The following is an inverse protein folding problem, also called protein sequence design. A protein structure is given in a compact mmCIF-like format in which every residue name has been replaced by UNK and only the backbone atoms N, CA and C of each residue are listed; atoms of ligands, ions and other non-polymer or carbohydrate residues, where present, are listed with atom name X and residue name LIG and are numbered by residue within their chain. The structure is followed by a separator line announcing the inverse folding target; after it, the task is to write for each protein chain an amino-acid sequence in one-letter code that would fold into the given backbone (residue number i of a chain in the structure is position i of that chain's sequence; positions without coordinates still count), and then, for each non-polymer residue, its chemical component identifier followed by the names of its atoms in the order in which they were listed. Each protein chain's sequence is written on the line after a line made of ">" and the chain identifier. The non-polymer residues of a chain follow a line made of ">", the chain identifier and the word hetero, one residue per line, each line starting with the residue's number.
data_IF_927889721029
#
_entry.id   IF_927889721029
#
_cell.length_a   1.000
_cell.length_b   1.000
_cell.length_c   1.000
_cell.angle_alpha   90.00
_cell.angle_beta   90.00
_cell.angle_gamma   90.00
#
_symmetry.space_group_name_H-M   'P 1'
#
loop_
_entity.id
_entity.type
_entity.pdbx_description
1 polymer ?
#
# COMPACT_ATOMS: atom_id res chain seq x y z
N UNK A 1 -28.10 12.06 -27.04
CA UNK A 1 -28.65 11.37 -25.48
C UNK A 1 -28.74 9.92 -25.75
N UNK A 2 -27.56 9.09 -24.95
CA UNK A 2 -27.70 7.56 -24.32
C UNK A 2 -26.19 7.23 -24.01
N UNK A 3 -25.73 6.93 -23.29
CA UNK A 3 -25.29 6.84 -21.88
C UNK A 3 -24.80 5.15 -22.10
N UNK A 4 -23.40 4.54 -22.20
CA UNK A 4 -23.13 3.54 -21.79
C UNK A 4 -21.26 3.04 -21.93
N UNK A 5 -20.05 3.91 -21.08
CA UNK A 5 -20.24 2.90 -20.00
C UNK A 5 -19.40 1.99 -19.69
N UNK A 6 -18.63 2.29 -18.76
CA UNK A 6 -16.86 1.27 -18.84
C UNK A 6 -15.83 1.35 -19.39
N UNK A 7 -14.76 2.41 -18.56
CA UNK A 7 -13.62 1.81 -18.35
C UNK A 7 -12.46 3.00 -18.38
N UNK A 8 -12.79 3.77 -17.11
CA UNK A 8 -12.51 4.65 -15.90
C UNK A 8 -12.84 4.29 -14.45
N UNK A 9 -12.42 2.76 -14.04
CA UNK A 9 -12.82 2.69 -12.51
C UNK A 9 -11.78 1.83 -12.42
N UNK A 10 -10.84 1.68 -11.50
CA UNK A 10 -9.77 0.49 -10.81
C UNK A 10 -9.35 1.27 -9.11
N UNK A 11 -9.86 2.39 -9.33
CA UNK A 11 -9.85 2.97 -8.25
C UNK A 11 -10.78 4.04 -7.19
N UNK A 12 -11.79 4.15 -8.29
CA UNK A 12 -13.14 4.22 -7.04
C UNK A 12 -14.64 3.38 -7.97
N UNK A 13 -13.97 2.29 -7.91
CA UNK A 13 -15.67 1.06 -7.67
C UNK A 13 -15.39 0.87 -6.56
N UNK A 14 -16.88 1.68 -5.75
CA UNK A 14 -17.62 0.48 -4.57
C UNK A 14 -18.55 -0.28 -5.59
N UNK A 15 -17.49 -1.71 -5.79
CA UNK A 15 -18.04 -3.15 -5.78
C UNK A 15 -17.43 -3.58 -4.52
N UNK A 16 -18.34 -3.90 -4.23
CA UNK A 16 -17.97 -5.21 -3.11
C UNK A 16 -17.23 -6.51 -3.01
N UNK A 17 -15.96 -5.68 -3.68
CA UNK A 17 -14.68 -6.39 -3.57
C UNK A 17 -14.45 -7.40 -2.77
N UNK A 18 -15.19 -8.03 -1.93
CA UNK A 18 -14.64 -9.31 -0.79
C UNK A 18 -13.13 -8.70 -0.72
N UNK A 19 -12.30 -7.42 -0.29
CA UNK A 19 -11.25 -7.72 -0.56
C UNK A 19 -10.90 -9.00 0.31
N UNK A 20 -10.11 -9.75 -0.20
CA UNK A 20 -9.35 -10.96 0.18
C UNK A 20 -8.73 -11.03 1.54
N UNK A 21 -9.53 -10.97 2.45
CA UNK A 21 -8.85 -10.84 4.16
C UNK A 21 -7.80 -11.80 4.00
N UNK A 22 -6.63 -11.11 4.13
CA UNK A 22 -5.41 -11.27 4.13
C UNK A 22 -4.93 -12.40 4.93
N UNK A 23 -4.45 -13.74 4.50
CA UNK A 23 -4.63 -14.99 4.90
C UNK A 23 -3.43 -15.26 5.92
N UNK A 24 -4.14 -15.60 6.97
CA UNK A 24 -3.78 -15.97 8.13
C UNK A 24 -3.00 -17.21 8.08
N UNK A 25 -1.23 -17.06 8.49
CA UNK A 25 -0.71 -18.08 8.37
C UNK A 25 -1.07 -19.09 9.67
N UNK A 26 -1.65 -20.23 9.64
CA UNK A 26 -2.13 -21.25 10.79
C UNK A 26 -1.63 -21.81 11.03
N UNK A 27 -0.42 -22.30 9.98
CA UNK A 27 0.59 -23.30 10.47
C UNK A 27 1.54 -23.18 11.55
N UNK A 28 2.28 -23.76 12.39
CA UNK A 28 2.71 -23.34 13.44
C UNK A 28 4.59 -23.16 12.78
N UNK A 29 4.54 -21.96 12.47
CA UNK A 29 5.86 -21.77 11.75
C UNK A 29 7.02 -21.70 13.01
N UNK A 30 7.59 -23.09 12.79
CA UNK A 30 8.60 -23.41 13.76
C UNK A 30 10.09 -23.84 13.23
N UNK A 31 10.18 -23.07 12.20
CA UNK A 31 11.18 -23.44 10.92
C UNK A 31 11.36 -22.12 9.90
N UNK A 32 11.90 -21.70 9.61
CA UNK A 32 12.10 -20.92 8.44
C UNK A 32 13.42 -21.19 7.84
N UNK A 33 13.17 -20.80 5.99
CA UNK A 33 14.72 -20.51 5.13
C UNK A 33 14.46 -19.18 5.12
N UNK A 34 15.85 -18.27 5.44
CA UNK A 34 16.46 -17.48 4.38
C UNK A 34 16.38 -17.44 3.20
N UNK A 35 15.66 -17.13 2.29
CA UNK A 35 15.71 -17.13 0.93
C UNK A 35 15.48 -15.73 0.27
N UNK A 36 15.54 -15.39 -1.59
CA UNK A 36 14.84 -14.08 -1.82
C UNK A 36 13.92 -14.47 -2.64
N UNK A 37 12.69 -13.71 -2.24
CA UNK A 37 11.49 -13.79 -2.57
C UNK A 37 12.09 -12.78 -4.07
N UNK A 38 11.52 -13.62 -5.44
CA UNK A 38 11.05 -12.55 -6.35
C UNK A 38 10.75 -11.55 -6.84
N UNK A 39 9.70 -11.16 -5.64
CA UNK A 39 9.02 -10.21 -5.70
C UNK A 39 10.25 -8.95 -5.35
N UNK A 40 11.28 -9.37 -4.47
CA UNK A 40 12.33 -8.35 -4.44
C UNK A 40 13.14 -7.72 -5.99
N UNK A 41 12.80 -8.72 -6.61
CA UNK A 41 13.69 -8.22 -7.94
C UNK A 41 13.02 -7.36 -8.93
N UNK A 42 11.61 -6.63 -8.77
CA UNK A 42 10.87 -5.93 -9.60
C UNK A 42 10.76 -4.76 -9.24
N UNK A 43 11.10 -3.26 -10.09
CA UNK A 43 11.34 -1.90 -9.31
C UNK A 43 10.66 -1.69 -10.88
N UNK A 44 9.87 -0.32 -10.21
CA UNK A 44 9.01 0.90 -11.14
C UNK A 44 9.53 1.72 -10.87
N UNK A 45 8.59 2.88 -11.40
CA UNK A 45 8.75 4.13 -11.06
C UNK A 45 8.40 4.85 -10.00
N UNK A 46 8.26 4.14 -8.92
CA UNK A 46 7.82 4.55 -7.44
C UNK A 46 8.71 3.87 -6.76
N UNK A 47 9.49 2.54 -6.99
CA UNK A 47 10.22 1.72 -6.42
C UNK A 47 11.80 0.94 -6.75
N UNK A 48 12.91 1.98 -5.95
CA UNK A 48 14.00 1.84 -6.44
C UNK A 48 14.98 0.68 -5.42
N UNK A 49 16.05 -0.22 -6.24
CA UNK A 49 16.90 -0.29 -4.77
C UNK A 49 17.82 0.56 -4.85
N UNK A 50 18.39 0.71 -3.49
CA UNK A 50 19.30 1.65 -2.64
C UNK A 50 20.67 1.00 -2.04
N UNK A 51 20.69 -0.32 -2.12
CA UNK A 51 21.73 -1.09 -2.25
C UNK A 51 22.16 -2.31 -3.29
N UNK A 52 23.41 -2.91 -3.40
CA UNK A 52 23.90 -3.80 -3.98
C UNK A 52 22.95 -5.29 -4.40
N UNK A 53 22.71 -5.55 -2.85
CA UNK A 53 22.24 -6.60 -2.39
C UNK A 53 20.44 -6.58 -2.94
N UNK A 54 20.30 -5.37 -3.38
CA UNK A 54 18.61 -5.69 -3.78
C UNK A 54 17.87 -5.98 -2.73
N UNK A 55 18.48 -5.76 -1.02
CA UNK A 55 17.54 -5.69 -0.13
C UNK A 55 17.52 -4.74 0.29
N UNK A 56 17.73 -3.54 0.12
CA UNK A 56 17.09 -2.48 0.45
C UNK A 56 16.40 -1.85 -0.44
N UNK A 57 15.19 -1.24 -0.33
CA UNK A 57 14.27 -0.81 -1.26
C UNK A 57 13.73 0.87 -0.49
N UNK A 58 14.09 1.98 -1.78
CA UNK A 58 13.50 2.81 -1.47
C UNK A 58 12.15 3.04 -2.36
N UNK A 59 10.77 3.83 -1.38
CA UNK A 59 9.61 4.05 -1.95
C UNK A 59 9.20 5.48 -1.83
N UNK A 60 8.82 5.84 -3.24
CA UNK A 60 8.06 7.37 -3.09
C UNK A 60 6.77 7.13 -4.14
N UNK A 61 5.99 7.85 -3.53
CA UNK A 61 4.80 8.43 -5.02
C UNK A 61 4.49 9.73 -5.55
N UNK A 62 4.88 10.88 -5.22
CA UNK A 62 4.87 12.10 -5.72
C UNK A 62 6.59 12.82 -5.98
N UNK A 63 6.37 13.21 -6.99
CA UNK A 63 7.31 14.62 -7.50
C UNK A 63 7.96 15.34 -6.82
N UNK A 64 6.49 15.75 -6.00
CA UNK A 64 7.24 17.15 -4.92
C UNK A 64 6.56 18.54 -5.62
N UNK A 65 5.13 17.99 -6.78
CA UNK A 65 4.42 19.38 -6.92
C UNK A 65 3.29 19.46 -6.75
N UNK A 66 3.13 18.56 -5.65
CA UNK A 66 1.58 18.45 -4.98
C UNK A 66 0.66 17.64 -5.45
N UNK A 67 0.24 16.66 -4.19
CA UNK A 67 -0.80 15.60 -4.98
C UNK A 67 -1.73 16.38 -5.68
N UNK A 68 -2.58 17.64 -5.65
CA UNK A 68 -4.21 17.79 -6.05
C UNK A 68 -4.32 17.97 -7.67
N UNK A 69 -3.06 17.42 -8.45
CA UNK A 69 -2.85 17.14 -9.84
C UNK A 69 -3.40 16.40 -10.36
N UNK A 70 -3.00 15.18 -9.33
CA UNK A 70 -4.00 13.53 -10.03
C UNK A 70 -5.48 13.50 -9.54
N UNK A 71 -6.22 14.20 -9.03
CA UNK A 71 -7.91 14.07 -8.68
C UNK A 71 -8.20 14.87 -9.85
N UNK A 72 -7.47 15.34 -10.46
CA UNK A 72 -8.02 17.07 -10.97
C UNK A 72 -7.62 16.87 -12.97
N UNK A 73 -6.87 16.62 -13.04
CA UNK A 73 -6.40 16.01 -14.47
C UNK A 73 -6.80 15.09 -15.77
N UNK A 74 -6.88 13.96 -15.17
CA UNK A 74 -7.23 13.19 -16.36
C UNK A 74 -5.87 12.15 -16.31
N UNK A 75 -5.91 11.66 -17.55
CA UNK A 75 -4.85 10.52 -17.72
C UNK A 75 -3.73 10.71 -18.73
N UNK A 76 -3.39 12.22 -19.00
CA UNK A 76 -2.74 12.34 -19.74
C UNK A 76 -1.62 13.33 -18.91
N UNK A 77 -1.82 14.28 -17.45
CA UNK A 77 -1.13 14.43 -16.45
C UNK A 77 -0.58 13.46 -15.83
N UNK A 78 -1.56 12.48 -15.73
CA UNK A 78 -0.87 11.24 -14.73
C UNK A 78 0.37 10.82 -15.03
N UNK A 79 0.41 10.42 -17.04
CA UNK A 79 1.44 10.00 -16.93
C UNK A 79 2.98 11.06 -17.20
N UNK A 80 2.91 12.27 -17.85
CA UNK A 80 3.29 13.09 -17.35
C UNK A 80 4.36 13.24 -15.71
N UNK A 81 3.52 13.05 -14.59
CA UNK A 81 3.99 12.64 -13.12
C UNK A 81 4.24 11.71 -13.18
N UNK A 82 4.14 10.78 -13.47
CA UNK A 82 5.19 9.58 -14.14
C UNK A 82 6.40 9.21 -14.51
N UNK A 83 7.03 10.19 -15.06
CA UNK A 83 7.99 10.40 -15.76
C UNK A 83 8.62 11.26 -14.65
N UNK A 84 7.80 12.09 -14.18
CA UNK A 84 8.66 12.70 -12.77
C UNK A 84 8.82 12.46 -11.35
N UNK A 85 8.10 11.52 -11.05
CA UNK A 85 8.12 10.38 -10.19
C UNK A 85 9.25 9.41 -10.47
N UNK A 86 9.48 9.37 -11.41
CA UNK A 86 10.65 8.24 -11.64
C UNK A 86 12.06 8.49 -11.84
N UNK A 87 12.15 10.43 -12.21
CA UNK A 87 13.31 10.60 -12.55
C UNK A 87 13.69 11.27 -10.91
N UNK A 88 12.90 11.57 -9.86
CA UNK A 88 13.16 12.38 -8.40
C UNK A 88 13.36 10.64 -7.87
N UNK A 89 12.84 9.23 -8.32
CA UNK A 89 12.97 8.09 -7.65
C UNK A 89 14.30 7.81 -8.09
N UNK A 90 14.68 7.54 -9.08
CA UNK A 90 16.01 7.37 -9.41
C UNK A 90 16.95 8.07 -8.78
N UNK A 91 16.84 9.67 -8.69
CA UNK A 91 17.77 10.70 -8.20
C UNK A 91 17.86 10.29 -6.53
N UNK A 92 16.68 10.24 -5.83
CA UNK A 92 17.08 9.86 -4.41
C UNK A 92 17.59 8.25 -4.15
N UNK A 93 17.00 7.61 -5.15
CA UNK A 93 18.02 6.53 -4.59
C UNK A 93 19.95 6.13 -5.08
N UNK A 94 19.89 6.82 -5.99
CA UNK A 94 21.12 7.23 -6.30
C UNK A 94 22.03 7.86 -5.23
N UNK A 95 21.21 8.75 -4.56
CA UNK A 95 22.12 9.36 -3.23
C UNK A 95 22.15 8.23 -2.21
N UNK A 96 21.38 7.45 -2.05
CA UNK A 96 21.10 6.17 -1.25
C UNK A 96 22.00 5.26 -1.61
N UNK A 97 22.50 5.09 -2.46
CA UNK A 97 22.96 3.56 -3.39
C UNK A 97 24.08 3.33 -2.55
N UNK A 98 24.07 2.34 -1.54
CA UNK A 98 25.50 1.50 -0.82
C UNK A 98 25.68 2.35 0.11
N UNK A 99 24.89 3.49 0.42
CA UNK A 99 24.90 4.27 1.66
C UNK A 99 24.97 4.08 2.81
N UNK A 100 23.34 3.46 3.35
CA UNK A 100 22.68 2.56 4.51
C UNK A 100 24.00 1.73 4.39
N UNK A 101 24.44 1.53 5.36
CA UNK A 101 24.93 0.49 6.15
C UNK A 101 24.56 -0.64 6.89
N UNK A 102 23.84 -1.64 6.40
CA UNK A 102 22.53 -2.28 6.77
C UNK A 102 22.32 -3.38 5.94
N UNK A 103 22.71 -4.31 6.38
CA UNK A 103 22.45 -5.97 5.93
C UNK A 103 21.46 -6.64 6.69
N UNK A 104 20.00 -7.05 5.86
CA UNK A 104 19.41 -7.42 6.28
C UNK A 104 18.76 -8.77 6.54
N UNK A 105 19.36 -9.22 5.70
CA UNK A 105 19.61 -11.06 6.14
C UNK A 105 20.35 -11.32 7.16
N UNK A 106 21.46 -10.48 7.68
CA UNK A 106 22.24 -11.15 8.70
C UNK A 106 21.61 -10.30 9.90
N UNK A 107 20.98 -9.13 10.12
CA UNK A 107 19.75 -8.53 11.36
C UNK A 107 18.94 -9.17 11.48
N UNK A 108 18.22 -10.01 10.70
CA UNK A 108 16.91 -11.65 10.56
C UNK A 108 17.51 -12.26 11.30
N UNK A 109 18.60 -13.13 10.79
CA UNK A 109 19.68 -13.74 11.65
C UNK A 109 19.90 -14.02 12.46
N UNK A 110 20.56 -12.89 13.09
CA UNK A 110 20.49 -12.57 14.73
C UNK A 110 19.08 -12.66 15.85
N UNK A 111 18.13 -11.79 14.72
CA UNK A 111 17.07 -11.86 15.77
C UNK A 111 16.15 -13.12 15.82
N UNK A 112 16.53 -14.01 15.05
CA UNK A 112 15.86 -15.14 14.93
C UNK A 112 16.58 -16.52 15.85
N UNK A 113 17.99 -15.89 15.87
CA UNK A 113 18.30 -16.59 17.35
C UNK A 113 18.12 -16.46 18.81
N UNK A 114 17.34 -15.13 18.78
CA UNK A 114 17.22 -14.99 19.56
C UNK A 114 15.11 -15.49 20.28
N UNK A 115 14.96 -16.05 19.41
CA UNK A 115 13.16 -16.29 18.93
C UNK A 115 13.61 -18.04 19.54
N UNK A 116 12.22 -18.21 19.45
CA UNK A 116 11.82 -19.65 19.38
C UNK A 116 11.45 -20.61 17.75
N UNK A 117 11.58 -19.60 17.11
CA UNK A 117 11.89 -20.02 15.92
C UNK A 117 13.29 -20.25 15.31
N UNK A 118 12.97 -21.49 14.73
CA UNK A 118 14.78 -22.02 13.88
C UNK A 118 15.27 -21.47 12.80
N UNK A 119 15.91 -21.39 12.51
CA UNK A 119 16.58 -21.05 10.43
C UNK A 119 17.14 -22.59 10.23
N UNK A 120 16.24 -23.13 9.36
CA UNK A 120 16.80 -24.43 8.77
C UNK A 120 16.31 -24.41 7.27
N UNK A 121 17.60 -24.56 6.49
CA UNK A 121 17.48 -24.96 5.06
C UNK A 121 17.01 -26.43 4.70
N UNK A 122 15.84 -26.13 3.63
CA UNK A 122 14.71 -26.88 3.07
C UNK A 122 13.66 -26.85 3.49
N UNK A 123 13.25 -25.19 4.99
CA UNK A 123 12.21 -25.12 5.69
C UNK A 123 11.00 -25.25 4.38
N UNK A 124 9.70 -25.13 4.32
CA UNK A 124 8.74 -25.31 4.02
C UNK A 124 8.32 -23.99 3.76
N UNK A 125 8.60 -23.25 4.92
CA UNK A 125 8.67 -21.55 5.00
C UNK A 125 9.82 -20.62 4.92
N UNK A 126 9.70 -20.40 3.79
CA UNK A 126 11.26 -19.07 3.67
C UNK A 126 10.43 -17.69 3.37
N UNK A 127 11.55 -16.99 3.80
CA UNK A 127 11.49 -15.49 4.71
C UNK A 127 12.47 -14.61 3.78
N UNK A 128 12.17 -13.99 3.10
CA UNK A 128 13.09 -12.63 2.47
C UNK A 128 13.25 -11.33 3.56
N UNK A 129 14.39 -10.92 4.07
CA UNK A 129 14.28 -9.97 5.14
C UNK A 129 14.80 -8.94 4.43
N UNK A 130 13.91 -7.82 3.87
CA UNK A 130 14.59 -6.39 2.88
C UNK A 130 14.31 -5.01 4.26
N UNK A 131 14.99 -4.22 3.88
CA UNK A 131 14.99 -2.42 4.81
C UNK A 131 13.80 -1.86 3.69
N UNK A 132 13.35 -1.39 3.87
CA UNK A 132 11.89 -0.26 3.39
C UNK A 132 12.40 1.04 3.67
N UNK A 133 12.47 1.91 2.98
CA UNK A 133 12.66 3.12 3.56
C UNK A 133 11.37 3.99 2.41
N UNK A 134 10.62 4.61 3.13
CA UNK A 134 9.26 5.44 2.41
C UNK A 134 9.74 6.70 2.68
N UNK A 135 9.72 7.62 1.12
CA UNK A 135 9.80 9.60 1.27
C UNK A 135 8.49 9.96 1.84
N UNK A 136 8.05 10.26 2.91
CA UNK A 136 6.77 10.61 3.44
C UNK A 136 6.48 11.95 3.42
N UNK A 137 7.90 13.15 3.11
CA UNK A 137 7.83 14.17 2.72
C UNK A 137 8.98 14.57 2.04
N UNK A 138 9.19 15.66 1.60
CA UNK A 138 10.39 15.80 0.80
C UNK A 138 12.16 15.58 1.33
N UNK A 139 12.16 16.10 2.57
CA UNK A 139 13.51 15.38 3.08
C UNK A 139 12.61 14.78 4.72
N UNK A 140 12.24 13.86 4.73
CA UNK A 140 11.23 12.96 5.52
C UNK A 140 10.89 11.63 5.02
N UNK A 141 12.20 10.97 5.45
CA UNK A 141 12.08 8.91 5.36
C UNK A 141 11.25 8.42 6.28
N UNK A 142 11.33 7.80 6.24
CA UNK A 142 10.56 6.55 6.93
C UNK A 142 10.94 5.03 6.70
N UNK A 143 11.28 4.35 8.04
CA UNK A 143 12.17 3.74 7.53
C UNK A 143 11.10 2.02 8.52
N UNK A 144 11.25 0.50 7.84
CA UNK A 144 10.95 -0.27 8.40
C UNK A 144 11.64 -1.69 8.17
N UNK A 145 12.26 -2.69 9.00
CA UNK A 145 12.52 -3.47 8.75
C UNK A 145 10.66 -4.56 8.33
N UNK A 146 11.81 -4.75 7.15
CA UNK A 146 10.50 -5.78 6.60
C UNK A 146 11.02 -7.15 6.04
N UNK A 147 10.11 -8.39 5.73
CA UNK A 147 9.60 -9.46 5.86
C UNK A 147 8.71 -9.92 4.72
N UNK A 148 8.97 -10.79 3.66
CA UNK A 148 8.48 -11.16 3.11
C UNK A 148 8.03 -12.36 3.49
N UNK A 149 7.00 -13.07 3.43
CA UNK A 149 7.01 -14.89 4.03
C UNK A 149 5.90 -15.55 2.98
N UNK A 150 6.60 -16.32 2.34
CA UNK A 150 6.35 -17.47 1.69
C UNK A 150 6.34 -18.86 1.99
N UNK A 151 5.08 -19.81 1.57
CA UNK A 151 4.75 -21.08 2.12
C UNK A 151 4.38 -22.16 1.25
N UNK A 152 4.77 -23.38 1.40
CA UNK A 152 4.56 -24.65 0.76
C UNK A 152 3.19 -24.94 1.95
N UNK A 153 2.14 -24.84 1.63
CA UNK A 153 0.94 -24.77 2.01
C UNK A 153 -0.60 -25.28 1.48
N UNK A 154 -1.23 -25.10 1.92
CA UNK A 154 -2.70 -25.18 0.60
C UNK A 154 -3.05 -23.75 0.51
N UNK A 155 -2.39 -23.03 1.05
CA UNK A 155 -2.60 -21.59 0.53
C UNK A 155 -0.96 -20.99 -0.23
N UNK A 156 -0.35 -22.49 -0.78
CA UNK A 156 0.61 -22.18 -1.42
C UNK A 156 0.37 -20.96 -3.13
N UNK A 157 1.58 -20.21 -2.75
CA UNK A 157 1.57 -18.69 -3.59
C UNK A 157 1.02 -17.74 -2.27
N UNK A 158 0.70 -17.98 -1.54
CA UNK A 158 0.10 -16.11 -0.78
C UNK A 158 1.22 -16.30 0.19
N UNK A 159 1.93 -14.90 -0.39
CA UNK A 159 2.58 -14.20 -0.04
C UNK A 159 2.21 -13.39 1.12
N UNK A 160 2.85 -13.13 2.22
CA UNK A 160 2.54 -12.26 3.40
C UNK A 160 3.50 -11.45 3.49
N UNK A 161 3.51 -10.17 3.70
CA UNK A 161 4.26 -8.94 4.16
C UNK A 161 4.00 -8.43 5.24
N UNK A 162 5.12 -8.66 6.28
CA UNK A 162 5.20 -8.10 7.60
C UNK A 162 6.24 -7.14 7.53
N UNK A 163 5.90 -5.85 8.48
CA UNK A 163 6.79 -4.71 8.55
C UNK A 163 6.75 -4.05 9.63
N UNK A 164 7.87 -3.77 10.30
CA UNK A 164 7.88 -3.21 11.53
C UNK A 164 8.49 -1.44 11.41
N UNK A 165 7.84 -0.71 11.43
CA UNK A 165 8.24 1.04 11.44
C UNK A 165 9.26 1.27 12.49
N UNK A 166 10.56 1.42 12.09
CA UNK A 166 11.76 2.01 12.95
C UNK A 166 11.01 3.07 13.09
N UNK A 167 11.39 3.64 14.79
CA UNK A 167 11.15 4.65 15.07
C UNK A 167 12.42 6.29 14.76
N UNK A 168 11.87 7.06 14.19
CA UNK A 168 12.48 8.23 13.87
C UNK A 168 12.22 8.78 12.39
N UNK A 169 12.47 9.84 12.12
CA UNK A 169 12.45 10.66 10.82
C UNK A 169 13.93 10.47 10.89
N UNK A 170 14.41 10.42 9.30
CA UNK A 170 15.92 10.52 8.58
C UNK A 170 15.53 11.81 7.55
N UNK A 171 16.56 12.60 6.93
CA UNK A 171 16.70 13.14 5.89
C UNK A 171 17.23 11.88 5.00
N UNK A 172 17.35 11.82 3.40
CA UNK A 172 18.27 11.63 2.48
C UNK A 172 19.82 11.73 2.60
N UNK A 173 20.06 12.83 3.17
CA UNK A 173 21.44 13.37 3.55
C UNK A 173 21.70 12.51 4.83
N UNK A 174 21.15 12.43 6.02
CA UNK A 174 21.54 11.82 6.98
C UNK A 174 21.76 10.55 7.06
N UNK A 175 20.82 9.61 6.08
CA UNK A 175 21.00 8.35 5.92
C UNK A 175 22.39 8.01 4.68
N UNK A 176 22.62 8.79 4.31
CA UNK A 176 23.76 8.86 3.00
C UNK A 176 24.90 9.20 3.91
N UNK A 177 25.21 9.90 5.29
CA UNK A 177 26.28 10.23 5.99
C UNK A 177 26.41 9.93 7.44
N UNK A 178 25.39 8.24 7.88
CA UNK A 178 25.76 7.53 9.18
C UNK A 178 27.40 7.68 9.16
N UNK A 179 27.02 8.00 10.61
CA UNK A 179 28.67 7.46 11.43
C UNK A 179 28.61 6.29 12.03
N UNK A 180 29.42 5.68 12.33
CA UNK A 180 29.78 4.29 13.06
C UNK A 180 28.30 4.49 14.04
N UNK A 181 28.23 4.85 14.87
CA UNK A 181 27.45 4.81 16.11
C UNK A 181 26.02 4.85 15.64
N UNK A 182 25.82 5.85 14.50
CA UNK A 182 24.16 5.87 14.13
C UNK A 182 24.13 4.67 12.74
N UNK A 183 24.87 4.42 12.44
CA UNK A 183 24.49 2.98 11.67
C UNK A 183 24.23 1.81 13.02
N UNK A 184 25.50 1.82 13.82
CA UNK A 184 24.36 0.97 14.90
C UNK A 184 23.96 1.20 15.62
N UNK A 185 23.50 2.27 15.66
CA UNK A 185 22.26 2.56 16.69
C UNK A 185 21.09 1.87 15.49
N UNK A 186 20.80 2.50 13.88
CA UNK A 186 20.09 1.90 13.09
C UNK A 186 19.80 0.50 12.56
N UNK A 187 21.02 -0.16 12.90
CA UNK A 187 21.06 -1.50 12.77
C UNK A 187 20.61 -2.14 14.07
N UNK A 188 20.63 -1.89 15.02
CA UNK A 188 19.90 -2.42 16.36
C UNK A 188 18.63 -2.18 16.29
N UNK A 189 17.91 -1.22 16.05
CA UNK A 189 16.52 -0.88 15.39
C UNK A 189 16.17 -1.89 14.63
N UNK A 190 16.86 -2.04 13.38
CA UNK A 190 16.20 -3.08 12.68
C UNK A 190 16.25 -4.73 12.86
N UNK A 191 17.10 -4.83 13.76
CA UNK A 191 17.36 -6.83 14.53
C UNK A 191 16.20 -6.52 15.78
N UNK A 192 15.71 -5.24 15.90
CA UNK A 192 14.43 -5.62 17.64
C UNK A 192 13.25 -5.52 16.62
N UNK A 193 13.55 -4.55 15.31
CA UNK A 193 11.91 -5.16 14.37
C UNK A 193 11.86 -6.25 13.95
N UNK A 194 12.71 -6.76 13.44
CA UNK A 194 12.69 -8.02 12.95
C UNK A 194 12.31 -9.25 14.21
N UNK A 195 12.80 -9.07 15.40
CA UNK A 195 12.84 -9.56 16.99
C UNK A 195 10.80 -9.51 16.85
N UNK A 196 10.38 -8.46 16.98
CA UNK A 196 9.02 -7.99 16.43
C UNK A 196 8.13 -8.86 15.46
N UNK A 197 8.39 -8.98 14.42
CA UNK A 197 8.12 -9.09 13.75
C UNK A 197 7.69 -11.11 13.62
N UNK A 198 8.78 -11.27 14.15
CA UNK A 198 9.13 -12.85 14.96
C UNK A 198 8.05 -13.62 16.00
N UNK A 199 7.62 -12.38 16.75
CA UNK A 199 7.09 -12.78 17.74
C UNK A 199 5.53 -12.56 17.00
N UNK A 200 5.41 -11.81 16.48
CA UNK A 200 3.78 -11.29 15.63
C UNK A 200 3.46 -12.72 14.91
N UNK A 201 4.60 -13.43 14.17
CA UNK A 201 4.64 -14.39 13.13
C UNK A 201 3.86 -15.79 14.38
N UNK A 202 4.48 -16.15 15.48
CA UNK A 202 4.67 -16.73 16.44
C UNK A 202 3.16 -16.80 16.94
N UNK A 203 2.74 -15.45 17.51
CA UNK A 203 1.02 -15.39 17.52
C UNK A 203 0.04 -15.28 16.39
N UNK A 204 0.51 -15.04 15.43
CA UNK A 204 -0.49 -15.36 14.86
C UNK A 204 -0.68 -16.93 14.16
N UNK A 205 0.08 -17.53 14.31
CA UNK A 205 -0.23 -18.84 14.24
C UNK A 205 -0.60 -19.77 15.16
N UNK A 206 -0.83 -19.27 16.15
CA UNK A 206 -2.12 -19.40 17.46
C UNK A 206 -3.80 -18.53 17.19
N UNK A 207 -3.48 -18.22 15.79
CA UNK A 207 -5.15 -17.91 15.41
C UNK A 207 -6.05 -16.91 16.30
N UNK A 208 -5.72 -15.90 16.53
CA UNK A 208 -6.19 -14.68 17.33
C UNK A 208 -6.74 -13.71 16.64
N UNK A 209 -7.24 -14.34 15.30
CA UNK A 209 -7.48 -13.53 13.91
C UNK A 209 -9.21 -12.90 14.17
N UNK A 210 -9.95 -13.49 15.45
CA UNK A 210 -11.38 -13.54 15.35
C UNK A 210 -11.84 -12.43 16.37
N UNK A 211 -10.83 -11.48 17.17
CA UNK A 211 -10.51 -10.69 17.73
C UNK A 211 -10.28 -8.82 17.40
N UNK A 212 -9.71 -9.23 16.15
CA UNK A 212 -9.44 -7.88 15.67
C UNK A 212 -10.09 -7.06 14.92
N UNK A 213 -10.11 -5.59 15.61
CA UNK A 213 -11.18 -4.13 15.40
C UNK A 213 -10.71 -3.80 13.78
N UNK A 214 -11.96 -3.27 13.24
CA UNK A 214 -11.97 -3.14 11.82
C UNK A 214 -11.38 -1.07 12.38
N UNK A 215 -10.75 -0.64 11.51
CA UNK A 215 -9.99 0.83 11.48
C UNK A 215 -10.54 1.53 10.01
N UNK A 216 -10.44 2.87 10.52
CA UNK A 216 -9.88 3.57 8.86
C UNK A 216 -9.20 4.58 9.84
N UNK A 217 -7.92 4.75 8.62
CA UNK A 217 -6.70 5.30 9.31
C UNK A 217 -5.68 5.70 8.01
N UNK A 218 -5.19 6.73 8.65
CA UNK A 218 -3.82 7.46 7.53
C UNK A 218 -2.78 7.15 8.06
N UNK A 219 -1.88 7.00 7.03
CA UNK A 219 -0.49 7.28 7.41
C UNK A 219 0.51 7.03 6.80
N UNK A 220 1.71 8.32 7.16
CA UNK A 220 2.43 9.07 5.75
C UNK A 220 3.51 7.82 5.70
N UNK A 221 3.56 6.65 6.26
CA UNK A 221 4.29 5.68 5.83
C UNK A 221 3.47 4.59 5.07
N UNK A 222 3.16 4.56 5.33
CA UNK A 222 2.21 3.47 4.31
C UNK A 222 1.50 4.02 2.59
N UNK A 223 0.53 5.49 2.86
CA UNK A 223 0.11 6.44 1.72
C UNK A 223 1.41 7.77 2.15
N UNK A 224 2.85 7.61 1.61
CA UNK A 224 3.25 8.82 1.69
C UNK A 224 2.53 9.93 0.72
N UNK A 225 2.17 10.95 1.48
CA UNK A 225 1.94 12.75 1.05
C UNK A 225 0.19 12.12 0.08
N UNK A 226 -0.25 10.98 0.11
CA UNK A 226 -2.21 10.52 0.23
C UNK A 226 -2.61 11.14 1.35
N UNK A 227 -3.72 11.51 1.29
CA UNK A 227 -4.82 12.11 1.71
C UNK A 227 -5.63 11.10 2.02
N UNK A 228 -5.48 9.93 1.40
CA UNK A 228 -6.69 8.39 1.78
C UNK A 228 -6.61 7.95 3.11
N UNK A 229 -7.81 7.61 3.74
CA UNK A 229 -7.92 6.59 4.58
C UNK A 229 -7.51 5.70 4.49
N UNK A 230 -7.37 4.04 4.59
CA UNK A 230 -6.71 3.00 4.97
C UNK A 230 -8.04 2.82 5.21
N UNK A 231 -8.85 1.56 5.12
CA UNK A 231 -9.14 0.43 5.64
C UNK A 231 -8.13 -0.54 6.18
N UNK A 232 -8.30 -1.16 7.64
CA UNK A 232 -7.77 -2.21 8.26
C UNK A 232 -7.86 -3.14 9.64
N UNK A 233 -7.60 -3.89 9.91
CA UNK A 233 -7.63 -4.53 11.34
C UNK A 233 -6.62 -3.60 12.26
N UNK A 234 -7.00 -3.60 13.59
CA UNK A 234 -5.71 -3.93 14.71
C UNK A 234 -5.74 -5.12 15.25
N UNK A 235 -4.81 -5.86 15.17
CA UNK A 235 -4.03 -6.93 15.31
C UNK A 235 -4.03 -7.10 16.84
N UNK A 236 -3.05 -6.07 17.33
CA UNK A 236 -2.61 -6.19 18.56
C UNK A 236 -2.01 -4.02 18.50
N UNK A 237 -2.00 -3.78 20.06
CA UNK A 237 -1.87 -2.44 20.38
C UNK A 237 -0.52 -2.63 21.13
N UNK A 238 0.13 -2.58 20.98
CA UNK A 238 1.85 -2.59 21.68
C UNK A 238 2.09 -1.07 22.55
N UNK A 239 2.84 -0.99 23.02
CA UNK A 239 3.74 0.69 23.80
C UNK A 239 3.47 1.75 22.70
N UNK A 240 4.55 1.14 21.98
CA UNK A 240 5.08 2.46 20.67
C UNK A 240 4.29 2.32 19.53
N UNK A 241 4.14 1.43 19.14
CA UNK A 241 3.74 0.86 17.69
C UNK A 241 1.83 0.24 17.84
N UNK A 242 0.93 -0.03 17.03
CA UNK A 242 -0.39 -0.25 16.91
C UNK A 242 -0.21 -1.46 15.45
N UNK A 243 -0.14 -3.08 15.47
CA UNK A 243 -0.19 -4.18 14.65
C UNK A 243 -1.45 -3.73 14.25
N UNK A 244 -1.43 -3.45 12.72
CA UNK A 244 -2.55 -3.17 11.62
C UNK A 244 -2.50 -4.13 10.40
N UNK A 245 -3.22 -4.99 9.91
CA UNK A 245 -3.54 -5.56 9.40
C UNK A 245 -4.43 -5.29 7.78
N UNK A 246 -4.31 -5.03 6.63
CA UNK A 246 -4.55 -4.09 5.35
C UNK A 246 -4.31 -5.16 4.35
N UNK A 247 -5.25 -5.13 3.37
CA UNK A 247 -4.90 -5.88 1.82
C UNK A 247 -3.27 -6.13 1.64
N UNK A 248 -2.10 -5.25 1.63
CA UNK A 248 -1.18 -4.97 1.62
C UNK A 248 -0.02 -6.41 2.51
N UNK A 249 -0.74 -6.96 3.65
CA UNK A 249 -0.01 -7.74 4.49
C UNK A 249 -0.25 -6.48 6.21
N UNK A 250 0.95 -7.15 7.09
CA UNK A 250 0.73 -6.82 8.42
C UNK A 250 1.61 -5.70 8.67
N UNK A 251 1.44 -4.57 9.66
CA UNK A 251 2.25 -3.00 9.67
C UNK A 251 2.12 -3.30 11.17
N UNK A 252 3.41 -3.08 11.81
CA UNK A 252 3.84 -2.31 13.29
C UNK A 252 3.80 -1.01 13.02
N UNK A 253 3.16 0.09 12.92
CA UNK A 253 3.03 1.51 12.55
C UNK A 253 3.41 2.02 14.11
N UNK A 254 4.34 3.35 14.04
CA UNK A 254 4.60 3.67 14.69
C UNK A 254 3.07 4.96 15.14
N UNK A 255 2.66 4.82 16.75
CA UNK A 255 1.26 5.11 16.80
C UNK A 255 1.27 7.05 16.80
N UNK A 256 2.01 7.74 16.57
CA UNK A 256 2.56 9.15 16.13
C UNK A 256 2.37 8.73 13.96
N UNK A 257 2.23 8.14 13.67
CA UNK A 257 2.45 7.48 12.25
C UNK A 257 0.57 7.14 11.93
N UNK A 258 -0.29 6.95 12.86
CA UNK A 258 -1.43 6.73 12.40
C UNK A 258 -2.38 7.95 13.11
N UNK A 259 -2.47 9.17 12.17
CA UNK A 259 -3.59 10.19 11.82
C UNK A 259 -5.02 9.16 11.49
N UNK A 260 -6.14 10.07 12.21
CA UNK A 260 -7.52 9.70 12.44
C UNK A 260 -7.68 8.29 13.09
N UNK A 261 -8.92 7.93 13.73
CA UNK A 261 -9.42 7.51 15.10
C UNK A 261 -10.29 6.44 14.77
N UNK A 262 -10.13 5.11 14.59
CA UNK A 262 -11.06 3.91 14.72
C UNK A 262 -12.62 4.74 14.79
N UNK A 263 -13.45 4.73 13.76
CA UNK A 263 -14.85 4.72 13.15
C UNK A 263 -15.25 3.39 14.07
N UNK A 264 -15.61 3.24 14.87
CA UNK A 264 -15.98 1.66 15.35
C UNK A 264 -17.39 1.71 14.32
N UNK A 265 -17.28 0.29 13.52
CA UNK A 265 -19.18 0.37 13.04
C UNK A 265 -19.82 -0.02 14.01
N UNK A 266 -20.83 0.22 13.59
CA UNK A 266 -21.40 -0.73 15.05
C UNK A 266 -21.44 -1.85 15.19
N UNK A 267 -21.34 -2.65 15.85
CA UNK A 267 -21.56 -4.31 15.96
C UNK A 267 -23.12 -4.77 15.60
N UNK A 268 -23.07 -4.42 14.00
CA UNK A 268 -24.61 -5.18 13.34
C UNK A 268 -24.72 -6.38 14.65
N UNK A 269 -25.39 -5.76 15.53
CA UNK A 269 -26.01 -7.37 16.79
C UNK A 269 -26.09 -8.51 15.90
N UNK A 270 -25.62 -9.49 16.07
CA UNK A 270 -25.95 -10.29 14.93
C UNK A 270 -27.62 -10.62 15.32
N UNK A 271 -28.09 -10.67 13.92
CA UNK A 271 -29.85 -10.86 14.03
C UNK A 271 -30.36 -11.83 15.09
N UNK A 272 -30.87 -11.43 16.03
CA UNK A 272 -31.79 -12.74 17.19
C UNK A 272 -31.80 -13.82 16.12
N UNK A 273 -31.46 -14.98 16.67
CA UNK A 273 -30.81 -16.25 16.55
C UNK A 273 -32.44 -16.47 15.59
N UNK A 274 -32.99 -15.94 14.89
CA UNK A 274 -34.83 -16.23 14.09
C UNK A 274 -35.12 -17.78 15.54
N UNK A 275 -36.00 -16.79 16.10
CA UNK A 275 -36.67 -17.72 17.39
C UNK A 275 -37.42 -18.83 16.76
N UNK A 276 -37.14 -19.85 17.16
CA UNK A 276 -37.20 -21.20 16.56
C UNK A 276 -39.15 -21.11 15.96
N UNK A 277 -39.37 -21.12 15.10
CA UNK A 277 -40.79 -20.65 14.72
C UNK A 277 -41.30 -22.09 15.51
N UNK A 278 -42.29 -21.72 17.05
CA UNK A 278 -43.20 -22.97 17.19
C UNK A 278 -43.85 -23.56 16.14
N UNK A 279 -43.68 -25.53 16.67
CA UNK A 279 -43.79 -26.43 16.14
C UNK A 279 -45.44 -26.29 15.52
N UNK A 280 -45.91 -26.21 14.18
CA UNK A 280 -47.14 -25.87 14.23
C UNK A 280 -48.26 -26.87 14.87
N UNK A 281 -48.97 -25.71 15.62
CA UNK A 281 -49.81 -26.55 16.37
C UNK A 281 -51.20 -27.12 15.77
N UNK A 282 -51.42 -28.40 16.56
CA UNK A 282 -52.37 -29.22 15.60
C UNK A 282 -53.39 -28.59 15.60
N UNK A 283 -54.54 -28.59 14.42
CA UNK A 283 -55.45 -27.75 13.84
C UNK A 283 -57.02 -28.29 14.81
N UNK A 284 -56.73 -26.77 15.65
CA UNK A 284 -58.11 -27.51 16.70
C UNK A 284 -59.53 -26.73 16.03
N UNK A 285 -60.50 -27.38 16.32
CA UNK A 285 -61.80 -26.70 15.87
C UNK A 285 -62.16 -25.47 16.09
N UNK A 286 -62.56 -24.70 15.24
CA UNK A 286 -63.16 -23.41 15.45
C UNK A 286 -64.25 -23.44 16.68
N UNK A 287 -63.74 -22.64 18.22
CA UNK A 287 -64.57 -22.55 19.27
C UNK A 287 -65.01 -20.65 19.22
N UNK A 288 -65.69 -20.25 19.18
CA UNK A 288 -66.47 -19.16 19.93
C UNK A 288 -65.48 -18.03 20.27
N UNK A 289 -66.14 -16.61 19.97
CA UNK A 289 -65.40 -15.69 20.50
C UNK A 289 -66.29 -14.96 21.36
N UNK A 290 -65.45 -14.56 22.57
CA UNK A 290 -66.46 -13.66 23.50
C UNK A 290 -65.60 -12.71 24.17
N UNK A 291 -65.78 -11.45 23.92
CA UNK A 291 -64.25 -10.37 24.39
C UNK A 291 -65.01 -10.26 25.95
N UNK A 292 -63.81 -9.74 26.38
CA UNK A 292 -63.47 -9.07 27.83
C UNK A 292 -62.71 -7.85 27.94
N UNK A 293 -62.83 -6.43 28.50
CA UNK A 293 -61.88 -5.61 28.51
C UNK A 293 -61.28 -5.17 29.53
N UNK A 294 -59.92 -4.09 28.64
CA UNK A 294 -59.66 -2.94 29.71
C UNK A 294 -58.44 -3.67 30.88
N UNK A 295 -57.39 -3.29 30.68
CA UNK A 295 -56.78 -2.52 32.02
C UNK A 295 -55.31 -1.59 31.40
N UNK A 296 -55.58 -0.50 31.74
CA UNK A 296 -54.56 0.70 31.47
C UNK A 296 -53.30 0.47 32.54
N UNK A 297 -52.11 0.49 32.91
CA UNK A 297 -51.22 0.99 33.93
C UNK A 297 -50.26 1.92 33.11
N UNK A 298 -49.96 3.09 34.29
CA UNK A 298 -48.92 4.42 33.87
C UNK A 298 -47.70 3.71 34.34
N UNK A 299 -46.91 4.27 33.28
CA UNK A 299 -45.08 4.79 33.58
C UNK A 299 -44.68 5.76 34.63
N UNK A 300 -44.32 5.40 35.74
CA UNK A 300 -43.66 6.73 36.36
C UNK A 300 -42.82 7.65 35.60
N UNK A 301 -41.90 9.05 35.97
CA UNK A 301 -40.84 9.47 35.72
C UNK A 301 -40.08 9.12 36.70
N UNK A 302 -38.84 9.43 35.54
CA UNK A 302 -37.27 9.10 36.47
C UNK A 302 -36.64 10.66 36.94
N UNK A 303 -36.33 10.88 37.52
CA UNK A 303 -36.11 12.50 37.92
C UNK A 303 -34.38 12.81 37.54
N UNK A 304 -34.04 13.70 37.60
CA UNK A 304 -33.03 14.72 36.87
C UNK A 304 -31.44 14.68 38.17
N UNK A 305 -30.18 14.96 37.17
CA UNK A 305 -29.00 15.86 37.30
C UNK A 305 -27.69 15.81 38.48
N UNK A 306 -26.52 15.19 38.10
CA UNK A 306 -25.76 15.57 38.82
C UNK A 306 -24.81 16.22 37.42
N UNK A 307 -24.20 17.57 38.14
CA UNK A 307 -23.17 18.66 37.19
C UNK A 307 -21.85 17.85 37.39
N UNK A 308 -21.19 17.66 36.57
CA UNK A 308 -19.93 17.47 36.70
C UNK A 308 -18.72 19.03 35.95
N UNK A 309 -18.36 19.06 37.07
CA UNK A 309 -17.26 20.13 36.86
C UNK A 309 -15.96 19.91 36.65
N UNK A 310 -15.52 20.37 35.18
CA UNK A 310 -14.56 20.01 34.83
C UNK A 310 -13.95 21.27 34.36
N UNK A 311 -12.27 21.56 34.83
CA UNK A 311 -11.83 22.90 35.16
C UNK A 311 -11.11 22.99 33.42
N UNK A 312 -10.98 23.78 32.52
CA UNK A 312 -10.60 23.75 31.33
C UNK A 312 -8.79 24.24 31.63
N UNK A 313 -8.18 23.85 31.32
CA UNK A 313 -6.57 23.95 30.85
C UNK A 313 -5.98 24.35 29.79
N UNK A 314 -5.98 25.63 29.62
CA UNK A 314 -5.35 26.19 28.44
C UNK A 314 -3.77 25.81 27.99
N UNK A 315 -3.68 24.78 26.71
CA UNK A 315 -2.28 25.07 26.57
C UNK A 315 -1.78 26.11 25.44
N UNK A 316 -0.63 27.03 26.18
CA UNK A 316 0.38 27.54 25.99
C UNK A 316 0.89 27.46 24.59
N UNK A 317 0.72 28.32 23.52
CA UNK A 317 1.09 28.30 21.79
C UNK A 317 2.55 28.19 22.13
N UNK A 318 3.26 26.88 21.20
CA UNK A 318 4.74 27.07 20.87
C UNK A 318 5.32 28.23 20.26
N UNK A 319 6.40 28.91 20.14
CA UNK A 319 6.80 29.29 19.18
C UNK A 319 7.15 28.92 18.11
N UNK A 320 6.77 29.85 16.77
CA UNK A 320 7.40 29.82 15.48
C UNK A 320 8.60 28.92 15.06
N UNK A 321 9.06 28.15 14.53
CA UNK A 321 10.33 28.72 14.16
C UNK A 321 10.43 29.07 12.57
N UNK A 322 11.53 29.71 12.64
CA UNK A 322 12.12 31.26 11.86
C UNK A 322 12.63 30.59 10.58
N UNK A 323 11.69 30.89 9.74
CA UNK A 323 12.02 31.29 8.00
C UNK A 323 13.25 31.47 7.70
N UNK A 324 14.56 31.00 7.24
CA UNK A 324 15.13 31.41 6.78
C UNK A 324 14.93 31.17 5.44
N UNK A 325 15.35 32.56 4.73
CA UNK A 325 14.97 33.02 3.27
C UNK A 325 16.13 32.29 2.23
N UNK A 326 15.53 31.37 1.53
CA UNK A 326 16.77 30.54 0.59
C UNK A 326 16.80 31.59 -0.55
N UNK A 327 17.71 32.45 -1.11
CA UNK A 327 17.51 32.90 -2.50
C UNK A 327 17.07 31.92 -3.53
N UNK A 328 15.93 32.53 -3.93
CA UNK A 328 15.68 31.04 -5.83
C UNK A 328 16.65 30.85 -6.26
N UNK A 329 17.65 29.79 -7.15
CA UNK A 329 17.92 29.52 -7.77
C UNK A 329 17.80 29.65 -9.08
N UNK A 330 18.43 30.42 -9.90
CA UNK A 330 18.22 30.47 -11.56
C UNK A 330 17.57 29.41 -11.97
N UNK A 331 15.91 29.55 -12.93
CA UNK A 331 15.65 28.30 -13.63
C UNK A 331 16.33 28.03 -14.02
N UNK A 332 16.55 26.55 -14.32
CA UNK A 332 17.27 25.59 -15.37
C UNK A 332 16.30 25.68 -16.36
N UNK A 333 16.50 26.38 -17.63
CA UNK A 333 16.05 25.85 -18.95
C UNK A 333 16.12 24.13 -19.37
N UNK A 334 15.13 23.72 -19.19
CA UNK A 334 15.04 22.35 -19.47
C UNK A 334 15.14 22.45 -21.54
N UNK A 335 16.39 21.66 -21.88
CA UNK A 335 15.99 21.16 -23.26
C UNK A 335 15.17 20.49 -23.03
N UNK A 336 13.99 20.41 -24.05
CA UNK A 336 12.85 20.13 -24.63
C UNK A 336 13.46 18.48 -25.43
N UNK A 337 13.15 17.80 -24.36
CA UNK A 337 13.24 16.13 -25.33
C UNK A 337 13.31 16.05 -26.89
N UNK A 338 14.11 15.81 -27.51
CA UNK A 338 13.70 15.48 -28.82
C UNK A 338 13.12 14.26 -29.29
N UNK A 339 11.92 14.82 -30.01
CA UNK A 339 10.84 13.75 -30.23
C UNK A 339 11.07 12.50 -31.02
N UNK A 340 11.47 11.14 -30.78
CA UNK A 340 11.60 10.19 -31.10
C UNK A 340 10.79 9.96 -32.36
N UNK A 341 11.33 9.66 -33.23
CA UNK A 341 9.88 9.14 -34.71
C UNK A 341 10.32 7.45 -35.36
N UNK A 342 8.72 7.18 -35.18
CA UNK A 342 9.01 5.73 -35.96
C UNK A 342 8.11 5.63 -36.88
N UNK A 343 8.06 4.73 -37.79
CA UNK A 343 7.35 4.42 -38.71
C UNK A 343 6.01 3.19 -38.06
N UNK A 344 4.99 3.17 -38.69
CA UNK A 344 4.19 1.81 -38.39
C UNK A 344 4.37 0.59 -39.22
N UNK A 345 4.38 -0.23 -38.99
CA UNK A 345 4.73 -1.74 -39.85
C UNK A 345 2.91 -2.08 -40.30
N UNK A 346 2.35 -2.50 -41.30
CA UNK A 346 1.27 -2.83 -41.91
C UNK A 346 0.31 -3.74 -40.90
N UNK A 347 -0.46 -2.64 -40.39
CA UNK A 347 -2.00 -3.16 -40.06
C UNK A 347 -1.32 -3.11 -38.45
N UNK A 348 -0.23 -2.52 -38.32
CA UNK A 348 0.00 -2.18 -36.55
C UNK A 348 -1.42 -1.60 -35.88
N UNK A 349 -1.71 -1.77 -34.88
CA UNK A 349 -2.73 -1.86 -33.95
C UNK A 349 -2.88 -0.92 -33.09
N UNK A 350 -3.13 0.47 -32.99
CA UNK A 350 -3.02 1.39 -31.71
C UNK A 350 -4.22 0.90 -30.73
N UNK A 351 -3.59 0.86 -29.78
CA UNK A 351 -4.51 0.07 -28.42
C UNK A 351 -4.89 1.60 -27.64
N UNK A 352 -6.04 2.06 -26.86
CA UNK A 352 -6.23 2.00 -25.74
C UNK A 352 -5.54 1.60 -24.69
N UNK A 353 -5.36 0.76 -24.61
CA UNK A 353 -4.26 0.45 -23.32
C UNK A 353 -3.17 -0.77 -23.59
N UNK A 354 -2.24 -0.63 -22.63
CA UNK A 354 -0.82 -1.54 -23.25
C UNK A 354 -1.72 -2.76 -22.22
N UNK A 355 -2.23 -3.88 -22.92
CA UNK A 355 -2.65 -4.97 -22.53
C UNK A 355 -1.87 -5.88 -22.00
N UNK A 356 -1.73 -6.73 -20.29
CA UNK A 356 -1.56 -7.91 -20.33
C UNK A 356 -1.86 -8.96 -21.56
N UNK A 357 -0.86 -9.86 -21.31
CA UNK A 357 -0.64 -11.04 -22.60
C UNK A 357 -2.29 -11.51 -22.65
N UNK A 358 -3.06 -11.34 -21.64
CA UNK A 358 -4.28 -12.57 -21.85
C UNK A 358 -5.82 -11.51 -22.31
N UNK A 359 -5.53 -10.31 -22.07
CA UNK A 359 -6.76 -8.98 -22.37
C UNK A 359 -6.95 -8.21 -23.71
N UNK A 360 -5.96 -8.73 -24.23
CA UNK A 360 -6.78 -8.14 -26.08
C UNK A 360 -7.36 -6.75 -25.78
N UNK A 361 -6.25 -5.70 -25.40
CA UNK A 361 -6.51 -4.04 -25.38
C UNK A 361 -7.30 -3.48 -26.81
N UNK A 362 -8.24 -2.90 -26.04
CA UNK A 362 -9.03 -2.41 -27.34
C UNK A 362 -8.55 -1.59 -28.32
N UNK A 363 -8.74 -2.02 -29.49
CA UNK A 363 -7.69 -1.21 -30.96
C UNK A 363 -9.38 -0.02 -30.63
N UNK A 364 -8.36 1.02 -30.51
CA UNK A 364 -8.65 2.06 -31.04
C UNK A 364 -8.37 2.54 -32.73
N UNK A 365 -7.56 2.44 -33.47
CA UNK A 365 -6.96 2.05 -34.84
C UNK A 365 -6.03 1.47 -35.35
N UNK A 366 -6.10 1.17 -36.68
CA UNK A 366 -5.23 0.53 -37.14
C UNK A 366 -4.47 1.66 -37.99
N UNK A 367 -3.48 1.42 -38.13
CA UNK A 367 -2.07 2.10 -38.71
C UNK A 367 -2.01 2.07 -40.18
N UNK A 368 -1.97 2.21 -41.38
CA UNK A 368 -1.02 1.91 -42.84
C UNK A 368 0.28 1.84 -42.56
N UNK A 369 0.64 0.53 -43.42
CA UNK A 369 2.41 0.93 -43.67
C UNK A 369 2.82 2.02 -43.77
N UNK A 370 4.25 2.55 -42.60
CA UNK A 370 4.73 3.28 -43.26
C UNK A 370 4.17 4.76 -42.54
N UNK A 371 2.74 4.62 -41.51
CA UNK A 371 2.37 5.87 -41.08
C UNK A 371 3.66 6.19 -40.43
N UNK A 372 3.77 7.95 -39.89
CA UNK A 372 4.83 8.46 -39.12
C UNK A 372 3.88 8.88 -38.09
N UNK A 373 4.82 8.06 -36.61
CA UNK A 373 4.33 8.58 -35.24
C UNK A 373 5.03 8.98 -34.57
N UNK A 374 4.80 9.38 -33.25
CA UNK A 374 5.43 9.99 -32.61
C UNK A 374 5.41 9.36 -31.38
N UNK A 375 7.24 8.84 -30.96
CA UNK A 375 7.06 7.97 -29.78
C UNK A 375 7.04 9.10 -28.46
N UNK A 376 5.86 9.21 -27.54
CA UNK A 376 6.54 9.59 -26.09
C UNK A 376 6.33 9.16 -25.20
N UNK A 377 5.93 7.53 -24.71
CA UNK A 377 6.66 7.08 -23.72
C UNK A 377 6.51 5.66 -23.69
N UNK A 378 8.20 5.08 -23.35
CA UNK A 378 8.04 3.64 -23.18
C UNK A 378 7.97 2.47 -22.20
N UNK A 379 7.47 1.84 -22.44
CA UNK A 379 6.98 1.11 -21.35
C UNK A 379 7.61 -0.75 -21.51
N UNK A 380 7.78 -1.31 -20.15
CA UNK A 380 8.32 -3.16 -20.25
C UNK A 380 7.17 -3.56 -19.52
N UNK A 381 6.41 -4.15 -19.96
CA UNK A 381 5.49 -5.12 -18.70
C UNK A 381 5.75 -6.93 -19.72
N UNK A 382 4.79 -7.83 -18.48
CA UNK A 382 4.88 -9.19 -18.77
C UNK A 382 4.12 -9.89 -20.60
N UNK A 383 3.64 -8.52 -21.26
CA UNK A 383 3.49 -8.81 -22.44
C UNK A 383 4.55 -8.11 -23.81
N UNK A 384 5.26 -7.96 -23.45
CA UNK A 384 5.93 -7.06 -24.27
C UNK A 384 7.02 -5.57 -23.77
N UNK A 385 6.92 -5.02 -24.52
CA UNK A 385 7.45 -3.34 -24.92
C UNK A 385 6.17 -2.62 -25.81
N UNK A 386 6.21 -1.99 -25.27
CA UNK A 386 4.82 -0.70 -25.92
C UNK A 386 5.53 0.83 -25.70
N UNK A 387 4.81 1.24 -26.74
CA UNK A 387 5.25 2.48 -26.94
C UNK A 387 3.94 3.41 -26.89
N UNK A 388 3.68 4.46 -25.95
CA UNK A 388 2.66 5.33 -26.09
C UNK A 388 2.60 6.24 -27.47
N UNK A 389 2.42 6.48 -28.61
CA UNK A 389 2.25 7.21 -29.76
C UNK A 389 1.35 8.15 -30.23
N UNK A 390 1.78 9.10 -30.99
CA UNK A 390 0.71 10.09 -31.26
C UNK A 390 0.55 10.00 -32.98
N UNK A 391 -0.18 9.73 -33.67
CA UNK A 391 -0.18 9.19 -34.74
C UNK A 391 -1.52 10.48 -35.34
N UNK A 392 -0.88 11.67 -36.35
CA UNK A 392 -1.92 13.20 -36.64
C UNK A 392 -3.36 12.84 -37.07
N UNK A 393 -3.64 12.02 -37.62
CA UNK A 393 -4.99 11.50 -37.98
C UNK A 393 -5.55 10.66 -37.09
N UNK A 394 -5.14 9.71 -36.20
CA UNK A 394 -5.47 8.72 -35.48
C UNK A 394 -5.73 8.78 -34.01
N UNK A 395 -4.94 9.99 -33.72
CA UNK A 395 -5.15 10.16 -32.30
C UNK A 395 -4.09 9.43 -31.85
N UNK A 396 -3.58 9.41 -30.20
CA UNK A 396 -3.28 8.69 -29.45
C UNK A 396 -3.19 7.30 -29.41
N UNK A 397 -2.63 6.68 -28.55
CA UNK A 397 -2.78 5.23 -28.53
C UNK A 397 -1.31 4.40 -28.27
N UNK A 398 -1.61 3.24 -27.67
CA UNK A 398 -0.68 2.24 -27.18
C UNK A 398 0.18 1.11 -28.75
N UNK A 399 1.08 1.08 -28.47
CA UNK A 399 1.59 0.38 -30.17
C UNK A 399 2.85 -0.71 -29.44
N UNK A 400 2.76 -1.32 -29.93
CA UNK A 400 3.91 -2.71 -29.47
C UNK A 400 5.12 -2.42 -30.08
N UNK A 401 6.44 -2.64 -29.23
CA UNK A 401 7.74 -1.96 -30.31
C UNK A 401 7.90 -2.99 -31.54
N UNK A 402 7.41 -4.34 -31.37
CA UNK A 402 7.13 -5.03 -32.63
C UNK A 402 6.50 -4.93 -33.94
N UNK A 403 5.61 -4.07 -33.69
CA UNK A 403 4.67 -3.61 -34.72
C UNK A 403 5.03 -1.83 -35.26
N UNK A 404 6.08 -1.71 -34.62
CA UNK A 404 6.86 -0.50 -34.99
C UNK A 404 8.23 -1.16 -36.36
N UNK A 405 8.14 -0.14 -37.71
CA UNK A 405 9.32 0.02 -37.92
C UNK A 405 10.41 0.45 -38.01
N UNK A 406 11.83 0.64 -38.07
CA UNK A 406 13.01 1.93 -38.12
C UNK A 406 12.43 3.08 -37.32
N UNK A 407 13.01 2.42 -35.95
CA UNK A 407 12.84 3.26 -34.64
C UNK A 407 14.26 4.79 -34.99
N UNK A 408 13.64 5.79 -35.81
CA UNK A 408 14.73 6.77 -35.94
C UNK A 408 15.07 7.48 -34.63
N UNK A 409 16.30 6.95 -34.06
CA UNK A 409 16.57 7.84 -32.92
C UNK A 409 17.38 9.01 -33.16
#
# INVERSE_FOLDING_TARGET
>A
MKLCASFLLVLLVSACATFAQPVVVRQGVSELEVSRSKLLDETNSTLQYVNSNKDALYFQTDDGTGSDAFASFGAIVAAENMVAIDAVTQADAAQLMDKVPVDPAKAFTKAATGSSIRLAAGSAVKVSPYLYISKAEPEVLLLAAALIVEGSGPSEGLQNKYMYQIAGQYSPADLASLNDAAAAKLNKQIEDGYSQILKRIAADAKGSASLEKTINFKSPFLTPRFDYALTGTIVADDADVTWVRVAGGMFALQKESIIATVQALPVVAAAPAAEALPPPAPAAAPASVEPSPETVEAVPEIPAAVPAVRAAVTPTPAPAPARVAVKPAAPVVAVAPQATQANAKDGASLRATPALASAGGKIVAILAAGTPVILKQKISNGSGVWWNVSAAAKGEGWIRELELDQIKR
#
